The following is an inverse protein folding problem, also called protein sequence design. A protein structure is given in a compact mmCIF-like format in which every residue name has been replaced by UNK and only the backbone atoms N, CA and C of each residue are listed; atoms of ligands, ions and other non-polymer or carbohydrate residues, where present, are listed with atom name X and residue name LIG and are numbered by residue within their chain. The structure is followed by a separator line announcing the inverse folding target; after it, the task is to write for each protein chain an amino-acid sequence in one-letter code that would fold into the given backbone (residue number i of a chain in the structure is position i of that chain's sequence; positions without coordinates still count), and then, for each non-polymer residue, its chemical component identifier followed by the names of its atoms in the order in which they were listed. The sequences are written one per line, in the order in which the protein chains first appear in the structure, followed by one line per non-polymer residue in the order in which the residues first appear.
data_IF_051420816432
#
_entry.id   IF_051420816432
#
_cell.length_a   1.000
_cell.length_b   1.000
_cell.length_c   1.000
_cell.angle_alpha   90.00
_cell.angle_beta   90.00
_cell.angle_gamma   90.00
#
_symmetry.space_group_name_H-M   'P 1'
#
loop_
_entity.id
_entity.type
_entity.pdbx_description
1 polymer ?
#
# COMPACT_ATOMS: atom_id res chain seq x y z
N UNK A 1 -35.90 61.49 18.96
CA UNK A 1 -36.01 60.26 17.86
C UNK A 1 -35.14 59.72 18.37
N UNK A 2 -35.91 58.17 19.09
CA UNK A 2 -35.80 57.01 19.64
C UNK A 2 -34.62 56.24 18.48
N UNK A 3 -33.22 56.01 19.08
CA UNK A 3 -33.01 54.66 18.09
C UNK A 3 -32.76 53.31 19.18
N UNK A 4 -33.24 52.64 18.16
CA UNK A 4 -33.31 51.19 18.90
C UNK A 4 -31.80 50.04 18.59
N UNK A 5 -31.08 49.94 19.26
CA UNK A 5 -29.86 49.07 19.18
C UNK A 5 -30.68 47.32 20.20
N UNK A 6 -30.57 46.55 19.10
CA UNK A 6 -31.03 45.34 18.41
C UNK A 6 -30.98 44.16 19.81
N UNK A 7 -31.79 43.30 20.02
CA UNK A 7 -31.83 42.08 21.00
C UNK A 7 -31.04 41.09 20.57
N UNK A 8 -30.03 40.44 21.01
CA UNK A 8 -29.24 39.54 21.07
C UNK A 8 -29.87 38.15 20.07
N UNK A 9 -29.71 37.47 19.36
CA UNK A 9 -29.50 36.43 18.75
C UNK A 9 -28.05 35.20 18.83
N UNK A 10 -28.15 34.76 19.69
CA UNK A 10 -27.03 33.82 19.26
C UNK A 10 -27.98 32.73 18.35
N UNK A 11 -26.60 32.47 17.25
CA UNK A 11 -27.27 31.45 16.72
C UNK A 11 -26.30 30.19 17.39
N UNK A 12 -27.50 29.09 17.91
CA UNK A 12 -27.88 27.49 17.95
C UNK A 12 -27.39 26.61 16.91
N UNK A 13 -25.72 26.30 17.07
CA UNK A 13 -25.16 25.38 16.11
C UNK A 13 -25.07 23.95 16.56
N UNK A 14 -25.90 23.11 17.18
CA UNK A 14 -25.69 21.87 17.52
C UNK A 14 -25.16 21.16 16.50
N UNK A 15 -23.52 21.07 16.59
CA UNK A 15 -23.04 20.49 15.61
C UNK A 15 -22.91 19.23 15.75
N UNK A 16 -23.90 17.94 15.77
CA UNK A 16 -23.35 16.49 15.84
C UNK A 16 -22.37 16.21 15.75
N UNK A 17 -21.74 15.36 16.41
CA UNK A 17 -20.63 14.47 16.73
C UNK A 17 -20.51 13.96 14.77
N UNK A 18 -19.59 14.15 14.42
CA UNK A 18 -18.98 13.37 13.41
C UNK A 18 -19.17 12.19 14.43
N UNK A 19 -19.69 11.29 13.76
CA UNK A 19 -19.22 9.73 14.28
C UNK A 19 -18.27 9.18 13.16
N UNK A 20 -17.24 9.16 13.97
CA UNK A 20 -15.41 9.16 13.58
C UNK A 20 -15.61 7.49 14.00
N UNK A 21 -16.36 6.84 12.65
CA UNK A 21 -16.35 5.36 12.76
C UNK A 21 -14.99 4.67 13.09
N UNK A 22 -14.79 4.47 14.47
CA UNK A 22 -13.32 3.67 15.10
C UNK A 22 -13.28 2.64 14.35
N UNK A 23 -12.20 3.22 13.41
CA UNK A 23 -11.62 1.45 12.40
C UNK A 23 -12.05 0.36 13.32
N UNK A 24 -12.61 -1.01 13.07
CA UNK A 24 -12.35 -2.29 13.70
C UNK A 24 -11.26 -2.95 13.73
N UNK A 25 -10.56 -3.59 14.71
CA UNK A 25 -9.24 -3.65 14.87
C UNK A 25 -9.50 -4.89 14.70
N UNK A 26 -10.27 -5.54 14.58
CA UNK A 26 -10.94 -7.06 13.91
C UNK A 26 -10.19 -6.74 11.73
N UNK A 27 -11.07 -5.60 11.83
CA UNK A 27 -11.03 -5.40 9.93
C UNK A 27 -9.65 -4.95 9.87
N UNK A 28 -8.76 -4.27 10.41
CA UNK A 28 -7.12 -3.80 10.24
C UNK A 28 -6.29 -4.70 10.28
N UNK A 29 -6.41 -5.84 11.37
CA UNK A 29 -5.76 -7.10 11.35
C UNK A 29 -6.11 -7.95 10.02
N UNK A 30 -7.38 -8.04 9.73
CA UNK A 30 -8.05 -9.11 8.72
C UNK A 30 -7.06 -8.23 7.07
N UNK A 31 -7.42 -6.68 6.56
CA UNK A 31 -6.81 -6.27 5.77
C UNK A 31 -4.91 -6.43 6.08
N UNK A 32 -4.36 -6.10 7.07
CA UNK A 32 -3.09 -6.53 7.23
C UNK A 32 -2.45 -8.05 6.67
N UNK A 33 -3.03 -8.92 7.22
CA UNK A 33 -2.91 -10.24 6.77
C UNK A 33 -2.92 -10.65 5.57
N UNK A 34 -4.00 -10.08 4.80
CA UNK A 34 -3.94 -10.48 3.34
C UNK A 34 -3.08 -9.22 2.75
N UNK A 35 -3.12 -8.48 2.69
CA UNK A 35 -1.89 -7.28 1.81
C UNK A 35 -0.54 -7.97 2.08
N UNK A 36 -0.18 -8.93 3.32
CA UNK A 36 1.14 -9.52 4.02
C UNK A 36 1.00 -10.96 2.62
N UNK A 37 -0.04 -11.64 2.62
CA UNK A 37 -0.13 -12.38 2.28
C UNK A 37 0.06 -12.30 0.46
N UNK A 38 -0.46 -11.79 0.03
CA UNK A 38 -0.35 -10.92 -1.00
C UNK A 38 1.29 -10.69 -1.43
N UNK A 39 1.81 -9.76 -0.85
CA UNK A 39 3.28 -9.32 -0.73
C UNK A 39 4.01 -10.68 -0.95
N UNK A 40 3.71 -11.72 -0.05
CA UNK A 40 4.42 -12.87 0.05
C UNK A 40 4.26 -13.99 -1.51
N UNK A 41 3.00 -13.98 -1.87
CA UNK A 41 2.69 -14.58 -3.62
C UNK A 41 3.91 -13.73 -4.19
N UNK A 42 3.11 -12.46 -4.24
CA UNK A 42 4.37 -11.60 -5.38
C UNK A 42 5.61 -12.13 -5.21
N UNK A 43 6.50 -11.73 -4.06
CA UNK A 43 7.73 -12.54 -3.90
C UNK A 43 8.13 -13.37 -4.31
N UNK A 44 7.03 -14.77 -4.43
CA UNK A 44 7.38 -16.03 -4.93
C UNK A 44 7.74 -15.49 -6.83
N UNK A 45 6.73 -15.03 -7.27
CA UNK A 45 6.56 -15.00 -8.34
C UNK A 45 7.72 -14.08 -8.98
N UNK A 46 8.22 -13.72 -8.24
CA UNK A 46 9.33 -12.48 -8.52
C UNK A 46 10.89 -13.42 -8.37
N UNK A 47 10.71 -14.63 -7.62
CA UNK A 47 11.63 -15.21 -7.84
C UNK A 47 11.69 -16.65 -8.61
N UNK A 48 10.67 -16.81 -9.22
CA UNK A 48 10.61 -17.56 -10.37
C UNK A 48 11.05 -16.83 -11.75
N UNK A 49 11.12 -15.21 -11.62
CA UNK A 49 11.38 -15.09 -12.56
C UNK A 49 12.80 -14.63 -12.60
N UNK A 50 12.96 -14.06 -11.64
CA UNK A 50 14.80 -14.35 -11.34
C UNK A 50 15.19 -15.86 -11.54
N UNK A 51 14.36 -17.03 -11.13
CA UNK A 51 15.02 -17.97 -11.62
C UNK A 51 15.27 -18.30 -13.36
N UNK A 52 14.18 -17.96 -14.12
CA UNK A 52 14.60 -18.34 -15.61
C UNK A 52 15.29 -17.34 -16.01
N UNK A 53 15.16 -15.80 -15.71
CA UNK A 53 16.53 -14.76 -15.82
C UNK A 53 17.95 -15.71 -15.66
N UNK A 54 18.12 -16.23 -15.05
CA UNK A 54 19.10 -17.03 -14.11
C UNK A 54 19.91 -18.02 -15.09
N UNK A 55 18.82 -18.48 -15.76
CA UNK A 55 18.63 -19.99 -16.55
C UNK A 55 19.35 -19.37 -17.87
N UNK A 56 18.34 -17.73 -18.68
CA UNK A 56 18.90 -17.66 -20.08
C UNK A 56 19.74 -17.08 -19.64
N UNK A 57 20.47 -15.90 -18.96
CA UNK A 57 22.08 -15.75 -18.86
C UNK A 57 22.91 -16.65 -18.80
N UNK A 58 22.75 -18.08 -18.30
CA UNK A 58 24.03 -19.13 -18.28
C UNK A 58 23.50 -19.88 -19.77
N UNK A 59 22.61 -19.52 -20.57
CA UNK A 59 22.92 -20.11 -22.00
C UNK A 59 23.61 -19.60 -22.98
N UNK A 60 24.54 -20.32 -23.26
CA UNK A 60 25.68 -19.81 -24.13
C UNK A 60 24.88 -20.87 -26.04
N UNK A 61 23.80 -19.91 -26.05
CA UNK A 61 23.57 -20.29 -27.88
C UNK A 61 23.69 -19.18 -28.59
N UNK A 62 24.57 -19.88 -29.74
CA UNK A 62 25.75 -18.97 -30.48
C UNK A 62 24.16 -18.61 -31.72
N UNK A 63 23.44 -18.87 -32.23
CA UNK A 63 22.58 -18.99 -32.92
C UNK A 63 21.11 -18.16 -32.46
N UNK A 64 20.74 -18.58 -30.83
CA UNK A 64 19.61 -18.24 -29.91
C UNK A 64 19.82 -17.21 -28.74
N UNK A 65 20.43 -15.95 -29.37
CA UNK A 65 20.87 -15.38 -28.29
C UNK A 65 19.48 -14.52 -27.47
N UNK A 66 19.46 -14.62 -26.01
CA UNK A 66 18.16 -14.61 -25.62
C UNK A 66 17.98 -12.66 -24.85
N UNK A 67 19.22 -12.17 -25.53
CA UNK A 67 19.57 -11.01 -25.09
C UNK A 67 18.10 -10.43 -25.06
N UNK A 68 17.46 -10.34 -25.87
CA UNK A 68 15.97 -9.44 -25.72
C UNK A 68 14.76 -9.89 -24.75
N UNK A 69 14.95 -11.04 -24.61
CA UNK A 69 14.13 -12.14 -23.41
C UNK A 69 14.87 -11.65 -22.21
N UNK A 70 15.91 -11.90 -21.95
CA UNK A 70 16.56 -10.82 -21.06
C UNK A 70 16.28 -9.95 -20.40
N UNK A 71 16.62 -9.25 -21.27
CA UNK A 71 16.62 -7.34 -21.02
C UNK A 71 14.73 -7.40 -20.78
N UNK A 72 13.52 -7.86 -21.10
CA UNK A 72 12.48 -7.84 -21.00
C UNK A 72 12.19 -8.16 -19.60
N UNK A 73 12.62 -9.44 -19.67
CA UNK A 73 12.40 -10.35 -18.06
C UNK A 73 13.05 -9.32 -17.03
N UNK A 74 13.98 -8.33 -16.77
CA UNK A 74 14.57 -7.70 -15.94
C UNK A 74 14.08 -6.37 -15.97
N UNK A 75 13.43 -6.10 -16.98
CA UNK A 75 12.31 -5.13 -16.42
C UNK A 75 11.44 -5.38 -15.75
N UNK A 76 10.49 -6.30 -16.41
CA UNK A 76 9.59 -6.71 -15.24
C UNK A 76 9.93 -6.84 -14.20
N UNK A 77 10.91 -7.39 -13.96
CA UNK A 77 11.58 -7.70 -12.54
C UNK A 77 11.79 -6.16 -11.52
N UNK A 78 12.19 -5.52 -12.24
CA UNK A 78 12.55 -4.46 -11.85
C UNK A 78 10.90 -3.33 -11.29
N UNK A 79 10.07 -3.87 -12.33
CA UNK A 79 8.84 -3.12 -12.14
C UNK A 79 8.03 -4.14 -10.76
N UNK A 80 8.36 -5.28 -10.62
CA UNK A 80 8.03 -6.12 -9.56
C UNK A 80 8.53 -5.94 -8.28
N UNK A 81 9.93 -5.46 -7.76
CA UNK A 81 10.54 -5.15 -7.07
C UNK A 81 9.84 -3.30 -6.77
N UNK A 82 10.23 -3.02 -7.55
CA UNK A 82 9.04 -1.28 -7.31
C UNK A 82 7.74 -1.48 -6.66
N UNK A 83 6.97 -2.04 -7.34
CA UNK A 83 5.60 -2.74 -6.91
C UNK A 83 5.44 -3.09 -5.35
N UNK A 84 6.77 -4.27 -5.26
CA UNK A 84 6.56 -4.77 -3.33
C UNK A 84 7.07 -3.97 -2.53
N UNK A 85 8.13 -2.44 -3.30
CA UNK A 85 8.23 -1.82 -1.92
C UNK A 85 7.20 -0.69 -1.38
N UNK A 86 6.14 -0.69 -2.93
CA UNK A 86 4.64 0.18 -2.90
C UNK A 86 4.05 -0.40 -1.92
N UNK A 87 3.77 -1.89 -1.87
CA UNK A 87 3.08 -2.82 -0.93
C UNK A 87 3.68 -2.93 0.37
N UNK A 88 5.06 -3.09 0.63
CA UNK A 88 5.24 -3.22 1.87
C UNK A 88 4.75 -1.71 2.40
N UNK A 89 5.25 -0.55 1.89
CA UNK A 89 4.77 0.90 2.42
C UNK A 89 3.35 0.70 3.20
N UNK A 90 2.75 0.30 2.24
CA UNK A 90 1.20 0.02 2.04
C UNK A 90 1.09 -0.95 3.45
N UNK A 91 1.94 -1.87 3.38
CA UNK A 91 1.06 -2.77 5.02
C UNK A 91 2.04 -2.28 5.98
N UNK A 92 3.45 -1.24 6.09
CA UNK A 92 3.31 -0.84 7.51
C UNK A 92 2.40 0.82 7.44
N UNK A 93 2.00 1.44 6.62
CA UNK A 93 0.88 2.29 7.01
C UNK A 93 -0.60 1.61 7.73
N UNK A 94 -1.16 0.18 7.09
CA UNK A 94 -1.53 -0.47 8.01
C UNK A 94 -1.73 -0.45 9.28
N UNK A 95 -0.33 -1.36 9.37
CA UNK A 95 0.28 -1.60 10.75
C UNK A 95 0.81 -0.20 11.65
N UNK A 96 0.98 1.02 11.10
CA UNK A 96 0.64 2.26 12.16
C UNK A 96 -0.82 2.76 12.20
N UNK A 97 -2.01 2.30 11.91
CA UNK A 97 -3.09 2.52 11.98
C UNK A 97 -3.61 1.37 13.35
N UNK A 98 -3.11 -0.24 13.39
CA UNK A 98 -3.57 -0.46 14.46
C UNK A 98 -2.88 -0.28 15.82
N UNK A 99 -1.24 0.19 15.31
CA UNK A 99 -0.73 0.68 16.75
C UNK A 99 0.11 2.13 17.07
N UNK A 100 -0.73 3.68 17.39
CA UNK A 100 -0.53 4.59 16.63
C UNK A 100 0.90 4.83 17.96
N UNK A 101 1.40 5.50 17.57
CA UNK A 101 2.69 5.87 18.37
C UNK A 101 2.79 6.74 19.92
N UNK A 102 1.51 6.59 20.38
CA UNK A 102 1.36 7.22 21.68
C UNK A 102 0.50 6.34 22.46
N UNK A 103 0.27 5.52 22.83
CA UNK A 103 -0.38 4.42 22.84
C UNK A 103 0.04 3.57 24.25
N UNK A 104 1.81 4.01 24.61
CA UNK A 104 1.83 3.42 25.85
C UNK A 104 2.29 4.95 27.02
#
# INVERSE_FOLDING_TARGET
TVQAVCDRQGPTSNGAPRNVKKVDPVQTRKRFSEKAAQIGKDIHKTADKLAKLTKLAKSKSLFDDPAAEIAELSYVITQDVQRLNQDLEDLGAIHRLENPPNSQ
#
